data_IF_360032922152
#
_entry.id   IF_360032922152
#
_cell.length_a   1.000
_cell.length_b   1.000
_cell.length_c   1.000
_cell.angle_alpha   90.00
_cell.angle_beta   90.00
_cell.angle_gamma   90.00
#
_symmetry.space_group_name_H-M   'P 1'
#
loop_
_entity.id
_entity.type
_entity.pdbx_description
1 polymer ?
#
# COMPACT_ATOMS: atom_id res chain seq x y z
N UNK A 1 19.45 -26.05 -15.16
CA UNK A 1 19.15 -25.02 -14.11
C UNK A 1 18.80 -23.84 -14.79
N UNK A 2 17.43 -23.86 -14.53
CA UNK A 2 16.78 -22.40 -15.67
C UNK A 2 16.43 -21.53 -14.71
N UNK A 3 17.38 -20.50 -14.40
CA UNK A 3 16.87 -19.12 -13.62
C UNK A 3 15.54 -18.61 -14.18
N UNK A 4 14.54 -19.01 -13.84
CA UNK A 4 13.71 -18.54 -14.35
C UNK A 4 13.22 -17.08 -13.56
N UNK A 5 13.68 -16.00 -14.18
CA UNK A 5 13.95 -15.03 -14.39
C UNK A 5 12.06 -13.83 -14.37
N UNK A 6 11.54 -14.89 -14.46
CA UNK A 6 9.71 -13.77 -14.68
C UNK A 6 9.64 -13.63 -13.26
N UNK A 7 9.52 -12.31 -12.88
CA UNK A 7 9.37 -11.80 -11.56
C UNK A 7 8.45 -10.96 -11.75
N UNK A 8 7.10 -11.41 -12.67
CA UNK A 8 5.59 -10.93 -13.04
C UNK A 8 5.16 -11.16 -14.04
N UNK A 9 4.14 -11.93 -13.81
CA UNK A 9 3.40 -12.72 -15.18
C UNK A 9 2.64 -11.69 -15.82
N UNK A 10 2.52 -11.17 -17.08
CA UNK A 10 1.22 -10.31 -17.76
C UNK A 10 0.36 -11.03 -18.76
N UNK A 11 -0.55 -10.66 -17.72
CA UNK A 11 -1.98 -11.44 -18.29
C UNK A 11 -3.28 -10.49 -18.69
N UNK A 12 -4.14 -10.93 -19.12
CA UNK A 12 -5.28 -9.97 -19.15
C UNK A 12 -6.11 -9.52 -17.55
N UNK A 13 -5.16 -9.87 -16.55
CA UNK A 13 -5.99 -9.37 -15.48
C UNK A 13 -4.61 -8.15 -14.86
N UNK A 14 -4.13 -8.58 -15.08
CA UNK A 14 -2.86 -7.57 -14.34
C UNK A 14 -2.66 -6.74 -15.68
N UNK A 15 -2.49 -6.95 -16.97
CA UNK A 15 -2.48 -5.74 -17.80
C UNK A 15 -3.65 -4.61 -17.85
N UNK A 16 -4.92 -5.20 -17.09
CA UNK A 16 -5.99 -4.21 -17.40
C UNK A 16 -5.71 -3.13 -15.79
N UNK A 17 -5.07 -3.70 -15.01
CA UNK A 17 -4.80 -2.90 -13.80
C UNK A 17 -3.67 -1.97 -13.83
N UNK A 18 -2.61 -2.68 -14.63
CA UNK A 18 -1.75 -1.90 -14.91
C UNK A 18 -1.95 -0.37 -15.50
N UNK A 19 -2.56 0.33 -16.46
CA UNK A 19 -3.26 1.44 -16.95
C UNK A 19 -3.52 2.55 -15.19
N UNK A 20 -4.20 1.50 -14.54
CA UNK A 20 -4.37 2.44 -13.76
C UNK A 20 -3.87 2.30 -12.63
N UNK A 21 -3.02 1.64 -12.08
CA UNK A 21 -2.19 1.90 -11.49
C UNK A 21 -0.89 2.89 -11.86
N UNK A 22 -0.66 2.80 -13.31
CA UNK A 22 0.81 4.08 -12.92
C UNK A 22 -0.13 5.53 -13.11
N UNK A 23 -1.44 5.47 -14.06
CA UNK A 23 -2.11 6.71 -13.84
C UNK A 23 -2.23 6.99 -12.38
N UNK A 24 -2.63 6.22 -11.17
CA UNK A 24 -2.83 6.67 -9.47
C UNK A 24 -1.00 7.30 -9.14
N UNK A 25 -0.27 5.95 -10.01
CA UNK A 25 1.44 6.94 -9.44
C UNK A 25 1.56 8.27 -10.07
N UNK A 26 1.46 7.96 -10.94
CA UNK A 26 1.68 10.00 -11.74
C UNK A 26 0.91 10.69 -11.63
N UNK A 27 -0.34 10.56 -11.00
CA UNK A 27 -0.80 11.83 -10.27
C UNK A 27 -0.60 11.96 -8.97
N UNK A 28 -0.24 11.01 -8.21
CA UNK A 28 0.42 11.15 -6.96
C UNK A 28 1.45 11.84 -7.00
N UNK A 29 2.38 11.36 -8.01
CA UNK A 29 3.98 12.52 -7.98
C UNK A 29 3.58 13.49 -8.41
N UNK A 30 3.00 14.03 -9.43
CA UNK A 30 2.78 15.76 -9.47
C UNK A 30 1.83 15.89 -8.43
N UNK A 31 0.81 15.31 -8.09
CA UNK A 31 0.05 16.45 -6.93
C UNK A 31 1.14 16.77 -5.71
N UNK A 32 2.40 15.49 -5.33
CA UNK A 32 2.68 15.48 -4.04
C UNK A 32 4.13 16.80 -4.19
N UNK A 33 4.58 16.55 -5.90
CA UNK A 33 5.61 17.88 -5.85
C UNK A 33 5.14 19.16 -6.16
N UNK A 34 3.70 19.13 -6.58
CA UNK A 34 2.70 20.71 -6.42
C UNK A 34 2.66 21.12 -5.11
N UNK A 35 1.85 20.29 -4.49
CA UNK A 35 1.58 20.84 -3.05
C UNK A 35 3.10 20.84 -2.16
N UNK A 36 4.29 20.21 -2.55
CA UNK A 36 5.47 20.70 -1.72
C UNK A 36 5.88 22.23 -2.60
N UNK A 37 5.52 22.63 -3.77
CA UNK A 37 6.48 23.77 -4.17
C UNK A 37 5.39 24.80 -4.07
N UNK A 38 3.70 24.83 -3.81
CA UNK A 38 3.11 25.23 -3.68
C UNK A 38 2.21 25.28 -2.46
N UNK A 39 2.82 24.99 -1.23
CA UNK A 39 2.51 24.91 0.06
C UNK A 39 1.01 24.20 0.14
N UNK A 40 0.88 23.66 -0.50
CA UNK A 40 -0.57 23.11 -0.35
C UNK A 40 -1.18 22.16 -0.25
N UNK A 41 -1.55 22.15 0.78
CA UNK A 41 -1.74 20.97 1.77
C UNK A 41 -2.67 19.45 1.47
N UNK A 42 -4.09 20.55 0.34
CA UNK A 42 -4.97 19.70 0.02
C UNK A 42 -3.97 18.47 -0.96
N UNK A 43 -3.33 19.61 -1.96
CA UNK A 43 -2.51 18.94 -2.66
C UNK A 43 -2.16 17.61 -2.42
N UNK A 44 -0.81 17.74 -0.96
CA UNK A 44 -0.53 16.28 -0.67
C UNK A 44 -0.92 15.44 -0.23
N UNK A 45 -2.21 15.97 0.52
CA UNK A 45 -3.17 14.91 0.68
C UNK A 45 -3.84 13.96 -0.56
N UNK A 46 -4.44 14.85 -0.91
CA UNK A 46 -4.76 14.11 -2.25
C UNK A 46 -3.96 13.33 -2.92
N UNK A 47 -2.84 13.79 -3.43
CA UNK A 47 -1.46 13.17 -3.79
C UNK A 47 -0.75 11.67 -3.02
N UNK A 48 -1.21 11.68 -1.69
CA UNK A 48 -1.35 10.66 -0.20
C UNK A 48 -1.99 9.85 -0.63
N UNK A 49 -3.64 10.14 -0.89
CA UNK A 49 -4.93 9.10 -1.29
C UNK A 49 -4.81 8.69 -2.42
N UNK A 50 -3.96 8.85 -3.29
CA UNK A 50 -3.89 8.45 -4.67
C UNK A 50 -2.56 7.35 -3.97
N UNK A 51 -1.67 7.98 -3.59
CA UNK A 51 -0.64 6.28 -3.52
C UNK A 51 -1.21 4.98 -2.61
N UNK A 52 -2.10 5.58 -1.70
CA UNK A 52 -2.85 4.48 -0.51
C UNK A 52 -3.52 3.11 -1.66
N UNK A 53 -4.17 4.05 -3.02
CA UNK A 53 -4.76 3.66 -4.12
C UNK A 53 -4.19 2.74 -4.77
N UNK A 54 -3.15 3.37 -5.37
CA UNK A 54 -2.42 2.59 -5.84
C UNK A 54 -1.71 1.34 -5.15
N UNK A 55 -1.37 1.30 -3.84
CA UNK A 55 -0.46 0.06 -3.42
C UNK A 55 -2.13 -0.97 -3.47
N UNK A 56 -3.47 -0.96 -3.30
CA UNK A 56 -4.52 -1.62 -2.93
C UNK A 56 -4.43 -2.04 -4.61
N UNK A 57 -3.98 -1.61 -5.48
CA UNK A 57 -4.36 -1.98 -7.33
C UNK A 57 -3.26 -2.57 -7.13
N UNK A 58 -2.20 -2.58 -6.45
CA UNK A 58 -0.71 -3.45 -6.92
C UNK A 58 -1.07 -4.38 -6.03
N UNK A 59 -1.51 -4.64 -5.06
CA UNK A 59 -2.18 -6.26 -4.66
C UNK A 59 -3.16 -6.57 -5.17
N UNK A 60 -4.09 -6.90 -6.17
CA UNK A 60 -4.62 -7.34 -6.76
C UNK A 60 -3.68 -7.44 -8.41
N UNK A 61 -3.05 -6.46 -8.92
CA UNK A 61 -1.71 -6.30 -10.27
C UNK A 61 -1.06 -7.54 -9.84
N UNK A 62 0.11 -7.58 -8.23
CA UNK A 62 1.08 -8.59 -8.29
C UNK A 62 0.78 -9.79 -7.93
N UNK A 63 -0.43 -10.35 -7.49
CA UNK A 63 -1.48 -11.07 -7.00
C UNK A 63 -1.71 -12.19 -8.57
N UNK A 64 -2.38 -11.23 -9.34
CA UNK A 64 -2.54 -11.97 -10.99
C UNK A 64 -1.35 -12.37 -11.56
N UNK A 65 -0.32 -11.61 -11.42
CA UNK A 65 1.33 -11.51 -11.57
C UNK A 65 2.10 -12.71 -11.25
N UNK A 66 1.33 -13.72 -10.50
CA UNK A 66 1.49 -15.38 -9.90
C UNK A 66 2.57 -14.58 -8.67
N UNK A 67 2.76 -13.39 -8.15
CA UNK A 67 3.46 -13.21 -6.81
C UNK A 67 3.09 -14.32 -5.22
N UNK A 68 1.79 -14.75 -5.20
CA UNK A 68 1.12 -15.77 -4.59
C UNK A 68 1.51 -16.96 -5.04
N UNK A 69 2.45 -17.44 -5.69
CA UNK A 69 2.61 -18.94 -6.19
C UNK A 69 3.94 -19.06 -5.99
N UNK A 70 4.79 -18.24 -5.73
CA UNK A 70 6.30 -18.21 -6.09
C UNK A 70 6.87 -18.81 -4.70
N UNK A 71 6.08 -18.96 -3.54
CA UNK A 71 6.59 -19.75 -2.63
C UNK A 71 8.05 -19.14 -2.30
N UNK A 72 7.71 -17.86 -1.94
CA UNK A 72 9.20 -17.36 -1.53
C UNK A 72 9.32 -15.90 -0.50
N UNK A 73 10.24 -15.19 -1.25
CA UNK A 73 9.65 -13.76 -0.52
C UNK A 73 8.79 -12.63 -1.45
N UNK A 74 8.63 -12.81 -2.30
CA UNK A 74 7.22 -12.07 -2.84
C UNK A 74 6.22 -12.50 -2.61
N UNK A 75 5.81 -13.76 -1.83
CA UNK A 75 4.75 -14.50 -1.43
C UNK A 75 4.66 -14.14 -0.16
N UNK A 76 5.57 -14.01 0.70
CA UNK A 76 5.92 -13.57 1.45
C UNK A 76 5.48 -11.88 1.74
N UNK A 77 5.90 -11.29 0.99
CA UNK A 77 5.84 -9.63 0.93
C UNK A 77 4.08 -9.42 0.66
N UNK A 78 3.54 -10.32 -0.12
CA UNK A 78 2.32 -10.00 -0.33
C UNK A 78 1.60 -10.55 1.05
N UNK A 79 1.78 -11.39 1.84
CA UNK A 79 1.50 -11.73 2.99
C UNK A 79 1.04 -10.43 4.50
N UNK A 80 2.19 -9.67 4.14
CA UNK A 80 3.03 -8.86 5.48
C UNK A 80 3.17 -6.97 5.17
N UNK A 81 3.16 -7.48 3.73
CA UNK A 81 2.76 -5.75 2.91
C UNK A 81 1.50 -5.34 3.44
N UNK A 82 1.06 -4.24 3.92
CA UNK A 82 0.13 -3.38 4.05
C UNK A 82 -0.71 -2.96 3.14
N UNK A 83 -1.33 -3.95 2.52
CA UNK A 83 -1.97 -3.75 1.31
C UNK A 83 -3.24 -3.25 1.40
N UNK A 84 -3.99 -3.50 2.52
CA UNK A 84 -5.01 -3.36 2.62
C UNK A 84 -5.11 -2.26 3.98
N UNK A 85 -5.21 -0.72 3.21
CA UNK A 85 -4.68 0.32 4.01
C UNK A 85 -5.78 1.43 4.14
N UNK A 86 -7.10 0.64 4.03
CA UNK A 86 -8.79 1.50 4.39
C UNK A 86 -8.83 2.17 5.61
N UNK A 87 -8.24 1.36 7.07
CA UNK A 87 -8.20 2.60 8.00
C UNK A 87 -7.27 3.54 8.18
N UNK A 88 -6.02 4.34 7.60
CA UNK A 88 -5.64 5.11 7.17
C UNK A 88 -6.07 6.10 6.13
N UNK A 89 -6.93 5.58 4.87
CA UNK A 89 -7.58 6.06 4.29
C UNK A 89 -8.50 7.08 4.63
N UNK A 90 -9.04 6.56 5.82
CA UNK A 90 -10.63 7.10 6.47
C UNK A 90 -9.99 8.69 7.38
N UNK A 91 -8.80 8.74 7.60
CA UNK A 91 -8.09 9.61 8.47
C UNK A 91 -7.56 10.82 7.56
N UNK A 92 -7.34 10.02 6.73
CA UNK A 92 -6.33 10.82 5.67
C UNK A 92 -7.60 11.86 4.80
N UNK A 93 -8.65 10.77 4.05
CA UNK A 93 -9.48 11.42 3.39
C UNK A 93 -10.63 13.05 4.21
N UNK A 94 -10.38 12.75 5.92
CA UNK A 94 -11.71 13.71 6.72
C UNK A 94 -10.07 14.96 6.60
N UNK A 95 -9.02 14.55 6.82
CA UNK A 95 -7.77 15.94 6.89
C UNK A 95 -7.88 16.72 5.49
N UNK A 96 -7.89 15.66 4.38
CA UNK A 96 -8.51 16.62 2.40
C UNK A 96 -9.22 17.12 3.00
N UNK A 97 -10.28 16.87 3.32
CA UNK A 97 -11.98 17.71 3.20
C UNK A 97 -11.50 18.63 4.01
N UNK A 98 -10.85 18.86 4.85
CA UNK A 98 -10.93 20.08 6.22
C UNK A 98 -9.79 20.96 5.22
N UNK A 99 -8.95 20.80 4.68
CA UNK A 99 -7.97 21.10 3.94
C UNK A 99 -8.59 22.12 3.10
N UNK A 100 -9.45 21.43 2.70
CA UNK A 100 -10.26 21.92 0.95
C UNK A 100 -11.54 23.22 1.80
N UNK A 101 -11.83 22.76 2.69
CA UNK A 101 -13.22 23.72 3.32
C UNK A 101 -12.88 24.62 4.66
N UNK A 102 -11.43 24.42 4.59
CA UNK A 102 -10.97 25.68 5.75
C UNK A 102 -9.65 25.88 5.50
N UNK A 103 -9.75 27.05 4.80
CA UNK A 103 -7.97 27.74 4.36
C UNK A 103 -7.29 28.11 5.13
N UNK A 104 -8.02 27.94 6.61
CA UNK A 104 -6.45 28.31 7.51
C UNK A 104 -6.45 26.69 8.36
N UNK A 105 -6.94 25.60 8.13
CA UNK A 105 -6.28 24.64 8.41
C UNK A 105 -4.87 24.40 8.42
N UNK A 106 -4.14 24.05 9.71
CA UNK A 106 -2.95 23.35 10.04
C UNK A 106 -2.79 22.06 10.70
N UNK A 107 -2.05 21.44 10.40
CA UNK A 107 -1.80 20.12 11.68
C UNK A 107 -1.56 20.47 12.98
N UNK A 108 -2.52 20.12 13.99
CA UNK A 108 -1.98 20.35 15.20
C UNK A 108 -1.57 18.94 16.12
N UNK A 109 -1.12 19.05 17.08
CA UNK A 109 -1.15 17.99 17.95
C UNK A 109 -2.16 16.85 17.84
N UNK A 110 -3.31 17.56 18.37
CA UNK A 110 -4.67 17.10 18.57
C UNK A 110 -4.86 16.19 17.47
N UNK A 111 -4.50 16.57 16.23
CA UNK A 111 -5.23 15.75 14.96
C UNK A 111 -4.26 14.69 14.90
N UNK A 112 -3.47 14.21 15.63
CA UNK A 112 -2.63 13.19 15.50
C UNK A 112 -3.32 11.89 16.43
N UNK A 113 -4.22 11.92 17.07
CA UNK A 113 -5.11 10.51 17.62
C UNK A 113 -5.56 10.00 16.30
N UNK A 114 -6.11 10.95 15.22
CA UNK A 114 -6.93 10.18 14.00
C UNK A 114 -5.86 9.02 13.61
N UNK A 115 -4.83 8.90 13.69
CA UNK A 115 -3.61 8.35 13.36
C UNK A 115 -3.19 7.29 14.36
N UNK A 116 -4.04 7.15 15.49
CA UNK A 116 -3.57 6.04 16.62
C UNK A 116 -3.94 5.02 15.93
N UNK A 117 -5.73 4.50 15.49
CA UNK A 117 -5.94 3.27 14.79
C UNK A 117 -4.88 3.01 13.68
N UNK A 118 -4.85 3.62 12.47
CA UNK A 118 -4.06 3.15 11.54
C UNK A 118 -2.40 2.52 12.54
N UNK A 119 -2.16 3.22 13.16
CA UNK A 119 -0.63 2.92 13.73
C UNK A 119 -0.46 1.77 14.24
N UNK A 120 -1.72 1.40 15.63
CA UNK A 120 -1.87 0.10 16.09
C UNK A 120 -2.24 -0.67 15.28
N UNK A 121 -3.33 -0.66 13.80
CA UNK A 121 -3.06 -1.73 12.91
C UNK A 121 -1.90 -2.03 11.96
N UNK A 122 -1.01 -1.13 11.68
CA UNK A 122 0.31 -1.40 10.80
C UNK A 122 1.61 -2.50 11.95
N UNK A 123 0.95 -1.70 13.43
CA UNK A 123 2.11 -2.41 14.71
C UNK A 123 1.56 -3.90 14.19
N UNK A 124 0.46 -4.12 14.37
CA UNK A 124 -0.42 -5.66 14.67
C UNK A 124 0.18 -6.33 13.22
N UNK A 125 0.35 -5.81 11.95
CA UNK A 125 0.96 -6.43 11.15
C UNK A 125 2.45 -6.56 10.41
N UNK A 126 3.18 -6.04 11.82
CA UNK A 126 4.89 -5.80 11.55
C UNK A 126 4.74 -6.94 12.92
N UNK A 127 3.54 -7.38 14.06
CA UNK A 127 3.73 -8.00 14.93
C UNK A 127 3.85 -8.96 14.89
N UNK A 128 2.84 -9.73 13.60
CA UNK A 128 2.63 -10.60 13.15
C UNK A 128 3.50 -11.47 11.97
N UNK A 129 4.16 -10.28 11.45
CA UNK A 129 5.43 -10.89 10.62
C UNK A 129 6.54 -11.08 11.36
N UNK A 130 6.95 -10.48 12.69
CA UNK A 130 7.97 -11.13 13.41
C UNK A 130 7.97 -12.21 14.18
N UNK A 131 6.86 -12.07 14.58
CA UNK A 131 6.26 -13.75 15.28
C UNK A 131 6.59 -14.30 14.13
N UNK A 132 6.18 -14.51 12.99
CA UNK A 132 6.20 -15.78 11.89
C UNK A 132 7.07 -15.93 11.57
N UNK A 133 8.27 -15.03 11.45
CA UNK A 133 9.94 -15.18 11.20
C UNK A 133 10.00 -15.49 12.54
N UNK A 134 10.29 -15.13 13.36
CA UNK A 134 11.01 -15.72 14.92
C UNK A 134 10.70 -16.60 15.37
N UNK A 135 9.35 -17.29 15.24
CA UNK A 135 8.70 -18.25 15.85
C UNK A 135 8.46 -19.84 14.87
N UNK A 136 8.04 -19.20 13.76
CA UNK A 136 7.58 -20.53 12.43
C UNK A 136 8.51 -20.59 11.61
N UNK A 137 9.19 -19.85 11.40
CA UNK A 137 10.40 -19.96 10.29
C UNK A 137 11.75 -21.24 10.44
N UNK A 138 11.80 -22.12 9.58
CA UNK A 138 11.17 -21.67 8.68
C UNK A 138 9.96 -22.92 7.96
N UNK A 139 9.43 -21.64 7.01
CA UNK A 139 7.49 -22.86 7.49
C UNK A 139 7.65 -23.86 6.30
N UNK A 140 7.08 -24.87 7.03
CA UNK A 140 6.69 -26.18 6.55
C UNK A 140 6.05 -26.36 5.17
N UNK A 141 6.75 -27.19 4.69
CA UNK A 141 6.39 -27.29 2.97
C UNK A 141 5.26 -28.36 3.56
N UNK A 142 4.03 -28.47 3.43
CA UNK A 142 3.27 -29.73 3.22
C UNK A 142 3.32 -29.72 1.63
N UNK A 143 3.68 -31.54 1.68
CA UNK A 143 3.72 -31.86 0.68
C UNK A 143 2.00 -32.69 -0.11
N UNK A 144 1.45 -32.10 0.66
CA UNK A 144 -0.08 -32.70 0.54
C UNK A 144 -0.66 -31.25 -0.53
N UNK A 145 0.07 -30.43 -0.75
CA UNK A 145 -0.24 -29.18 -2.00
C UNK A 145 0.05 -29.03 -3.56
N UNK A 146 0.44 -30.81 -3.57
CA UNK A 146 0.68 -30.76 -5.04
C UNK A 146 -0.44 -31.45 -5.73
#
# INVERSE_FOLDING_TARGET
>A
MSFSLMRFDFNIYSSLLLPAFIQAILFAALLLLRGVKQERLSDRLLGFILLLNAIKIAFWMLGFAGWYETHDAFTSFMFYFPFNNIILIGPILYFYFLSLTNAGFKFEKKHRIHLLIPALWLLLIISKFIIDFSVYYPFPVNDDSQ
#
